data_IF_608910999564
#
_entry.id   IF_608910999564
#
_cell.length_a   1.000
_cell.length_b   1.000
_cell.length_c   1.000
_cell.angle_alpha   90.00
_cell.angle_beta   90.00
_cell.angle_gamma   90.00
#
_symmetry.space_group_name_H-M   'P 1'
#
loop_
_entity.id
_entity.type
_entity.pdbx_description
1 polymer ?
#
# COMPACT_ATOMS: atom_id res chain seq x y z
N UNK A 1 -40.04 -54.03 -3.39
CA UNK A 1 -40.66 -53.91 -1.93
C UNK A 1 -39.64 -52.71 -1.52
N UNK A 2 -40.11 -51.65 -1.35
CA UNK A 2 -40.93 -50.54 -0.59
C UNK A 2 -39.70 -50.67 0.51
N UNK A 3 -39.39 -49.22 1.02
CA UNK A 3 -39.47 -47.65 0.80
C UNK A 3 -38.83 -46.55 0.67
N UNK A 4 -39.16 -45.40 0.56
CA UNK A 4 -39.42 -43.89 0.99
C UNK A 4 -38.70 -44.01 2.15
N UNK A 5 -38.22 -42.45 2.48
CA UNK A 5 -38.42 -41.21 2.85
C UNK A 5 -37.29 -40.30 3.07
N UNK A 6 -37.02 -39.33 2.22
CA UNK A 6 -37.31 -37.63 2.60
C UNK A 6 -37.21 -37.11 3.95
N UNK A 7 -36.58 -35.97 3.35
CA UNK A 7 -37.25 -34.38 4.61
C UNK A 7 -36.53 -34.71 6.08
N UNK A 8 -35.66 -33.38 6.65
CA UNK A 8 -36.13 -32.09 6.23
C UNK A 8 -35.11 -31.06 6.47
N UNK A 9 -34.48 -29.96 6.32
CA UNK A 9 -34.13 -29.05 6.64
C UNK A 9 -34.98 -28.55 7.79
N UNK A 10 -34.17 -28.02 8.82
CA UNK A 10 -34.37 -26.72 9.92
C UNK A 10 -33.30 -25.97 10.22
N UNK A 11 -33.75 -24.80 9.71
CA UNK A 11 -33.03 -23.10 9.61
C UNK A 11 -33.59 -22.29 11.15
N UNK A 12 -33.43 -22.53 12.15
CA UNK A 12 -34.19 -21.89 13.02
C UNK A 12 -33.87 -20.12 13.10
N UNK A 13 -34.70 -19.33 12.99
CA UNK A 13 -34.72 -18.18 12.96
C UNK A 13 -35.46 -18.06 14.46
N UNK A 14 -34.51 -17.12 15.22
CA UNK A 14 -35.42 -16.06 16.28
C UNK A 14 -34.91 -14.74 15.94
N UNK A 15 -36.31 -14.44 15.70
CA UNK A 15 -36.63 -13.13 15.38
C UNK A 15 -37.28 -12.51 16.56
N UNK A 16 -37.19 -11.83 17.80
CA UNK A 16 -37.77 -11.26 18.83
C UNK A 16 -37.49 -9.39 18.53
N UNK A 17 -38.42 -8.91 17.69
CA UNK A 17 -38.70 -7.25 17.90
C UNK A 17 -39.37 -6.74 19.09
N UNK A 18 -38.94 -5.96 19.64
CA UNK A 18 -39.73 -4.86 20.69
C UNK A 18 -38.71 -3.58 20.61
N UNK A 19 -39.53 -2.26 20.16
CA UNK A 19 -40.60 -1.61 20.31
C UNK A 19 -40.05 -0.29 21.53
N UNK A 20 -40.22 1.06 20.29
CA UNK A 20 -40.45 1.93 20.79
C UNK A 20 -39.37 3.32 21.65
N UNK A 21 -39.12 4.02 21.12
CA UNK A 21 -38.48 5.40 21.33
C UNK A 21 -38.59 6.08 20.70
N UNK A 22 -39.39 7.46 20.58
CA UNK A 22 -39.70 8.47 20.17
C UNK A 22 -38.66 9.88 21.25
N UNK A 23 -38.16 10.21 20.55
CA UNK A 23 -38.34 11.74 19.56
C UNK A 23 -36.79 12.45 19.69
N UNK A 24 -36.52 13.19 18.47
CA UNK A 24 -36.19 14.67 18.63
C UNK A 24 -33.98 14.97 18.72
N UNK A 25 -33.90 14.93 17.24
CA UNK A 25 -32.90 15.95 17.19
C UNK A 25 -33.51 17.67 17.04
N UNK A 26 -32.57 18.39 16.28
CA UNK A 26 -31.42 18.73 16.88
C UNK A 26 -31.07 20.47 17.36
N UNK A 27 -30.47 20.69 18.44
CA UNK A 27 -29.78 22.35 18.59
C UNK A 27 -28.67 22.28 18.58
N UNK A 28 -27.93 22.70 17.25
CA UNK A 28 -26.77 23.20 17.24
C UNK A 28 -26.43 24.87 17.02
N UNK A 29 -25.89 25.39 16.95
CA UNK A 29 -25.29 26.51 16.26
C UNK A 29 -25.98 27.61 18.22
N UNK A 30 -24.45 28.57 18.55
CA UNK A 30 -23.23 28.75 18.48
C UNK A 30 -22.25 29.83 19.34
N UNK A 31 -21.19 29.87 19.76
CA UNK A 31 -20.45 30.32 20.68
C UNK A 31 -19.88 30.92 19.69
N UNK A 32 -19.94 32.18 20.33
CA UNK A 32 -19.34 33.81 19.58
C UNK A 32 -17.58 33.55 19.83
N UNK A 33 -16.42 33.83 18.79
CA UNK A 33 -15.37 34.70 19.03
C UNK A 33 -15.22 35.13 17.40
N UNK A 34 -15.05 36.48 17.47
CA UNK A 34 -14.47 37.54 16.66
C UNK A 34 -13.13 37.40 16.39
N UNK A 35 -12.78 37.39 15.31
CA UNK A 35 -11.08 38.46 15.02
C UNK A 35 -10.90 38.72 13.66
N UNK A 36 -10.90 40.11 13.50
CA UNK A 36 -10.32 40.31 12.03
C UNK A 36 -8.88 40.91 12.20
N UNK A 37 -8.17 39.80 11.41
CA UNK A 37 -6.38 40.70 11.07
C UNK A 37 -6.17 40.04 9.49
N UNK A 38 -6.09 40.38 8.61
CA UNK A 38 -5.03 41.23 8.20
C UNK A 38 -3.44 40.27 7.94
N UNK A 39 -3.24 40.13 6.53
CA UNK A 39 -2.06 39.65 6.29
C UNK A 39 -1.65 38.87 5.05
N UNK A 40 -2.12 39.47 3.84
CA UNK A 40 -0.81 39.85 2.77
C UNK A 40 0.42 38.27 3.07
N UNK A 41 1.02 38.17 2.06
CA UNK A 41 2.00 37.45 1.22
C UNK A 41 2.27 35.99 1.47
N UNK A 42 1.84 34.97 0.32
CA UNK A 42 3.15 34.51 -0.20
C UNK A 42 2.58 33.70 -1.29
N UNK A 43 3.02 34.28 -2.27
CA UNK A 43 2.89 33.53 -3.56
C UNK A 43 4.20 32.68 -3.89
N UNK A 44 3.53 30.92 -3.13
CA UNK A 44 4.31 30.01 -2.99
C UNK A 44 3.86 29.30 -4.31
N UNK A 45 5.10 29.82 -5.48
CA UNK A 45 5.51 28.91 -6.58
C UNK A 45 5.26 27.76 -6.42
N UNK A 46 3.90 27.38 -7.40
CA UNK A 46 3.52 25.80 -7.67
C UNK A 46 4.76 25.20 -8.40
N UNK A 47 5.56 25.59 -8.23
CA UNK A 47 6.40 24.12 -8.88
C UNK A 47 6.12 22.92 -8.52
N UNK A 48 5.02 22.33 -8.83
CA UNK A 48 4.87 21.09 -9.31
C UNK A 48 6.17 20.16 -10.58
N UNK A 49 6.63 19.42 -9.48
CA UNK A 49 7.87 18.74 -10.83
C UNK A 49 7.60 18.54 -11.55
N UNK A 50 7.22 19.28 -13.02
CA UNK A 50 7.51 18.56 -13.74
C UNK A 50 7.62 17.35 -14.83
N UNK A 51 6.86 16.26 -14.15
CA UNK A 51 6.59 15.27 -14.86
C UNK A 51 7.01 15.12 -16.04
N UNK A 52 8.61 14.50 -16.54
CA UNK A 52 9.02 14.47 -17.71
C UNK A 52 8.56 13.14 -18.34
N UNK A 53 7.57 13.43 -19.59
CA UNK A 53 6.68 12.93 -20.03
C UNK A 53 6.90 11.65 -20.61
N UNK A 54 7.96 11.45 -20.87
CA UNK A 54 8.60 9.99 -21.15
C UNK A 54 9.06 9.01 -20.04
N UNK A 55 8.29 9.40 -18.69
CA UNK A 55 9.02 8.52 -17.54
C UNK A 55 7.71 7.98 -17.39
N UNK A 56 7.83 6.58 -17.25
CA UNK A 56 6.78 5.49 -16.92
C UNK A 56 6.14 5.92 -15.90
N UNK A 57 4.65 5.66 -15.05
CA UNK A 57 4.06 6.04 -14.44
C UNK A 57 4.28 5.18 -13.00
N UNK A 58 4.41 6.13 -11.90
CA UNK A 58 4.98 5.39 -10.46
C UNK A 58 6.11 4.97 -10.73
N UNK A 59 7.29 5.52 -11.69
CA UNK A 59 8.64 4.68 -11.39
C UNK A 59 9.44 5.86 -10.50
N UNK A 60 10.25 5.09 -9.76
CA UNK A 60 11.20 5.85 -8.80
C UNK A 60 11.90 6.40 -9.24
N UNK A 61 12.74 7.02 -8.55
CA UNK A 61 14.33 7.51 -9.30
C UNK A 61 15.50 6.87 -9.15
N UNK A 62 16.22 6.38 -9.91
CA UNK A 62 16.85 5.17 -9.66
C UNK A 62 17.91 6.05 -8.44
N UNK A 63 18.29 7.75 -8.01
CA UNK A 63 19.30 7.70 -7.33
C UNK A 63 18.20 7.93 -6.14
N UNK A 64 17.30 8.33 -5.77
CA UNK A 64 16.35 8.11 -4.78
C UNK A 64 16.11 6.03 -4.86
N UNK A 65 16.02 5.52 -5.51
CA UNK A 65 16.38 3.69 -5.26
C UNK A 65 17.11 3.73 -4.65
N UNK A 66 18.40 3.81 -5.41
CA UNK A 66 19.66 3.51 -4.71
C UNK A 66 19.61 4.24 -2.94
N UNK A 67 19.88 5.52 -2.68
CA UNK A 67 19.67 5.89 -1.80
C UNK A 67 18.79 5.12 0.03
N UNK A 68 17.72 4.92 -0.80
CA UNK A 68 17.04 4.17 0.15
C UNK A 68 17.05 2.82 0.33
N UNK A 69 17.20 1.90 -0.81
CA UNK A 69 18.10 0.97 -0.44
C UNK A 69 19.43 0.13 0.37
N UNK A 70 20.03 1.33 -0.29
CA UNK A 70 21.50 1.83 0.65
C UNK A 70 21.44 2.47 2.19
N UNK A 71 20.33 3.06 2.72
CA UNK A 71 19.15 2.95 4.26
C UNK A 71 19.15 2.17 4.56
N UNK A 72 18.75 0.84 4.22
CA UNK A 72 18.24 0.06 4.61
C UNK A 72 19.17 -1.36 5.05
N UNK A 73 20.05 -1.18 4.18
CA UNK A 73 21.35 -2.14 3.98
C UNK A 73 22.58 -1.87 5.08
N UNK A 74 22.35 -0.14 5.09
CA UNK A 74 23.51 0.41 5.92
C UNK A 74 22.64 0.39 7.59
N UNK A 75 21.78 0.44 8.04
CA UNK A 75 20.99 -0.52 9.26
C UNK A 75 21.20 -1.47 9.55
N UNK A 76 21.04 -2.51 8.41
CA UNK A 76 21.40 -4.00 8.73
C UNK A 76 22.56 -4.39 9.11
N UNK A 77 23.84 -3.78 8.25
CA UNK A 77 25.03 -4.05 8.73
C UNK A 77 25.82 -3.14 9.21
N UNK A 78 26.60 -4.06 10.22
CA UNK A 78 27.93 -3.33 10.99
C UNK A 78 28.80 -2.82 9.96
N UNK A 79 29.75 -1.60 9.93
CA UNK A 79 30.51 -0.90 8.97
C UNK A 79 31.79 -1.74 8.20
N UNK A 80 31.28 -2.10 7.29
CA UNK A 80 31.96 -3.06 6.00
C UNK A 80 32.80 -1.54 5.89
N UNK A 81 34.04 -1.06 6.84
CA UNK A 81 34.90 -0.70 5.86
C UNK A 81 35.51 -0.97 4.61
N UNK A 82 35.20 -1.46 3.36
CA UNK A 82 36.22 -1.43 2.23
C UNK A 82 35.88 -0.31 1.50
N UNK A 83 36.94 0.80 1.12
CA UNK A 83 36.65 1.63 -0.42
C UNK A 83 37.71 1.14 -1.69
N UNK A 84 36.50 0.37 -2.14
CA UNK A 84 36.49 0.63 -3.45
C UNK A 84 35.43 1.54 -4.38
N UNK A 85 36.45 1.94 -5.31
CA UNK A 85 35.92 2.37 -6.19
C UNK A 85 34.93 1.01 -7.11
N UNK A 86 33.59 1.07 -6.42
CA UNK A 86 32.41 0.51 -6.53
C UNK A 86 32.48 1.08 -8.25
N UNK A 87 32.82 0.27 -9.32
CA UNK A 87 32.63 1.22 -10.77
C UNK A 87 30.68 0.58 -10.59
N UNK A 88 30.33 2.04 -10.75
CA UNK A 88 28.59 2.31 -10.82
C UNK A 88 27.87 0.98 -11.99
N UNK A 89 27.82 0.05 -11.01
CA UNK A 89 27.58 -0.87 -11.98
C UNK A 89 25.84 -0.69 -12.42
N UNK A 90 25.62 -0.42 -13.57
CA UNK A 90 24.35 0.09 -14.19
C UNK A 90 23.65 -0.92 -13.32
N UNK A 91 22.07 0.60 -13.06
CA UNK A 91 20.89 -0.26 -12.35
C UNK A 91 20.27 0.12 -13.51
N UNK A 92 18.59 -0.83 -13.81
CA UNK A 92 17.46 -0.74 -14.11
C UNK A 92 16.41 -1.02 -13.33
N UNK A 93 15.56 0.00 -13.07
CA UNK A 93 13.76 -0.50 -12.24
C UNK A 93 13.28 -1.22 -13.26
N UNK A 94 13.10 -2.52 -12.62
CA UNK A 94 12.11 -3.24 -13.18
C UNK A 94 10.19 -2.63 -12.25
N UNK A 95 9.39 -2.85 -13.21
CA UNK A 95 8.35 -2.53 -12.50
C UNK A 95 6.99 -3.83 -12.69
N UNK A 96 6.80 -4.36 -11.41
CA UNK A 96 6.25 -5.31 -11.34
C UNK A 96 4.76 -5.42 -10.80
N UNK A 97 3.56 -6.29 -10.90
CA UNK A 97 2.25 -6.37 -10.22
C UNK A 97 2.63 -7.54 -9.66
N UNK A 98 2.45 -7.19 -8.37
CA UNK A 98 2.27 -8.66 -7.78
C UNK A 98 0.79 -8.85 -6.88
N UNK A 99 0.29 -10.41 -7.08
CA UNK A 99 -0.88 -10.42 -6.07
C UNK A 99 -0.99 -10.78 -4.73
N UNK A 100 -0.63 -10.12 -3.43
CA UNK A 100 -0.92 -10.60 -1.93
C UNK A 100 -2.17 -11.13 -1.96
N UNK A 101 -1.18 -12.52 -0.99
CA UNK A 101 -2.93 -13.47 -0.39
C UNK A 101 -2.95 -12.77 0.89
N UNK A 102 -4.30 -11.99 0.87
CA UNK A 102 -5.14 -12.21 2.45
C UNK A 102 -5.24 -13.05 3.33
N UNK A 103 -5.15 -14.29 2.83
CA UNK A 103 -5.97 -15.69 3.51
C UNK A 103 -4.24 -15.98 4.21
N UNK A 104 -4.50 -16.22 5.38
CA UNK A 104 -3.07 -16.29 6.04
C UNK A 104 -2.37 -14.80 6.88
N UNK A 105 -1.11 -15.47 7.23
CA UNK A 105 -0.25 -14.06 7.54
C UNK A 105 0.61 -14.15 6.14
N UNK A 106 0.24 -12.67 5.82
CA UNK A 106 0.83 -11.96 4.66
C UNK A 106 2.05 -12.21 4.51
N UNK A 107 2.90 -11.92 5.58
CA UNK A 107 4.55 -12.22 5.04
C UNK A 107 5.04 -11.23 4.81
N UNK A 108 4.56 -9.75 4.28
CA UNK A 108 5.30 -8.39 3.76
C UNK A 108 5.41 -7.90 5.23
N UNK A 109 6.99 -7.56 5.71
CA UNK A 109 7.45 -7.06 6.43
C UNK A 109 8.29 -5.08 5.28
N UNK A 110 7.35 -4.08 6.15
CA UNK A 110 7.88 -2.90 5.36
C UNK A 110 8.37 -2.06 6.50
N UNK A 111 9.98 -1.13 5.94
CA UNK A 111 10.53 -0.15 6.37
C UNK A 111 10.14 1.16 5.63
N UNK A 112 10.54 2.32 6.33
CA UNK A 112 10.25 3.44 5.41
C UNK A 112 12.06 4.03 4.97
N UNK A 113 11.56 4.54 4.43
CA UNK A 113 13.21 5.00 4.20
C UNK A 113 12.84 6.38 3.51
N UNK A 114 13.80 7.59 3.21
CA UNK A 114 13.23 8.93 2.74
C UNK A 114 12.28 8.83 1.26
N UNK A 115 11.28 9.49 1.57
CA UNK A 115 10.04 9.52 0.43
C UNK A 115 9.61 8.42 -0.22
N UNK A 116 10.38 7.28 0.22
CA UNK A 116 9.33 5.39 0.03
C UNK A 116 9.09 4.36 0.99
N UNK A 117 8.21 3.84 0.72
CA UNK A 117 7.95 2.44 1.64
C UNK A 117 8.52 1.34 1.07
N UNK A 118 9.93 0.67 1.59
CA UNK A 118 10.32 -0.58 1.12
C UNK A 118 10.12 -1.79 1.43
N UNK A 119 10.08 -2.84 0.99
CA UNK A 119 10.16 -4.19 1.64
C UNK A 119 11.28 -4.74 2.21
N UNK A 120 11.48 -4.74 3.81
CA UNK A 120 12.51 -4.60 4.13
C UNK A 120 12.50 -6.39 5.12
N UNK A 121 11.61 -7.07 4.48
CA UNK A 121 11.98 -8.70 4.69
C UNK A 121 10.63 -9.34 4.23
N UNK A 122 10.44 -10.35 3.47
CA UNK A 122 9.64 -11.60 3.13
C UNK A 122 9.43 -12.35 3.42
N UNK A 123 8.21 -13.24 4.15
CA UNK A 123 8.08 -14.38 4.33
C UNK A 123 6.80 -15.06 4.01
N UNK A 124 6.67 -16.30 3.65
CA UNK A 124 5.06 -16.94 3.57
C UNK A 124 4.67 -16.38 2.45
N UNK A 125 3.39 -15.98 2.46
CA UNK A 125 2.40 -15.24 0.84
C UNK A 125 3.25 -14.68 0.01
N UNK A 126 3.70 -13.64 1.02
CA UNK A 126 4.43 -12.48 0.11
C UNK A 126 5.93 -13.24 -0.49
N UNK A 127 6.58 -14.02 -0.12
CA UNK A 127 7.51 -14.92 -0.55
C UNK A 127 7.01 -15.66 -1.78
N UNK A 128 6.10 -16.63 -2.10
CA UNK A 128 5.27 -17.18 -2.95
C UNK A 128 4.66 -16.29 -3.98
N UNK A 129 4.64 -15.26 -3.56
CA UNK A 129 4.17 -14.13 -4.70
C UNK A 129 5.30 -13.62 -5.22
N UNK A 130 6.25 -13.68 -4.98
CA UNK A 130 7.26 -13.45 -5.30
C UNK A 130 8.35 -11.89 -5.30
N UNK A 131 8.02 -11.11 -4.03
CA UNK A 131 8.37 -10.37 -3.27
C UNK A 131 9.83 -10.80 -2.59
N UNK A 132 10.35 -9.28 -1.93
CA UNK A 132 11.60 -9.52 -2.32
C UNK A 132 12.21 -8.38 -1.14
N UNK A 133 13.07 -8.40 -0.46
CA UNK A 133 13.38 -7.30 0.44
C UNK A 133 14.28 -6.29 -0.82
N UNK A 134 13.86 -5.42 -0.50
CA UNK A 134 14.20 -4.14 -1.59
C UNK A 134 13.69 -3.45 -2.57
N UNK A 135 12.27 -4.44 -2.61
CA UNK A 135 11.38 -3.64 -3.38
C UNK A 135 10.61 -2.42 -3.14
N UNK A 136 9.93 -1.65 -3.98
CA UNK A 136 9.75 -0.65 -2.85
C UNK A 136 7.99 -0.42 -3.33
N UNK A 137 7.49 -0.13 -2.70
CA UNK A 137 5.91 -0.03 -2.90
C UNK A 137 5.23 1.07 -3.73
N UNK A 138 4.50 1.45 -4.68
CA UNK A 138 4.13 2.22 -5.53
C UNK A 138 2.93 2.60 -6.00
N UNK A 139 2.31 1.18 -5.89
CA UNK A 139 0.43 1.63 -5.81
C UNK A 139 0.29 0.30 -5.22
N UNK A 140 -1.08 0.25 -4.49
CA UNK A 140 -1.90 -1.06 -4.30
C UNK A 140 -3.45 -0.71 -4.57
N UNK A 141 -3.94 -1.95 -5.71
CA UNK A 141 -4.86 -2.23 -5.68
C UNK A 141 -6.16 -3.63 -5.33
N UNK A 142 -6.97 -3.47 -5.72
CA UNK A 142 -7.71 -4.23 -5.38
C UNK A 142 -8.88 -4.33 -6.63
N UNK A 143 -8.84 -5.54 -7.38
CA UNK A 143 -10.03 -5.73 -8.84
C UNK A 143 -11.45 -6.44 -7.87
N UNK A 144 -11.55 -6.57 -6.58
CA UNK A 144 -12.81 -7.29 -6.37
C UNK A 144 -13.78 -6.97 -6.56
N UNK A 145 -14.52 -5.58 -6.61
CA UNK A 145 -15.75 -5.26 -7.26
C UNK A 145 -15.52 -3.42 -8.37
N UNK A 146 -16.93 -3.27 -9.12
CA UNK A 146 -16.35 -2.11 -9.26
C UNK A 146 -17.33 -1.19 -8.48
N UNK A 147 -16.86 0.44 -8.05
CA UNK A 147 -15.78 0.64 -8.50
C UNK A 147 -14.30 0.02 -8.22
N UNK A 148 -13.32 0.15 -8.45
CA UNK A 148 -11.92 -0.81 -8.48
C UNK A 148 -11.27 -0.08 -7.50
N UNK A 149 -11.17 -0.68 -6.28
CA UNK A 149 -10.09 0.49 -5.53
C UNK A 149 -8.80 0.31 -5.86
N UNK A 150 -8.06 1.78 -6.10
CA UNK A 150 -6.77 2.11 -6.25
C UNK A 150 -6.50 3.35 -6.00
N UNK A 151 -5.08 2.81 -5.32
CA UNK A 151 -4.21 4.32 -5.17
C UNK A 151 -2.92 4.31 -4.71
N UNK A 152 -2.07 5.27 -5.08
CA UNK A 152 -0.54 5.74 -5.64
C UNK A 152 -0.12 5.81 -4.13
N UNK A 153 1.54 4.76 -4.02
CA UNK A 153 1.82 4.99 -2.59
C UNK A 153 3.10 5.95 -2.74
N UNK A 154 3.40 6.14 -4.15
CA UNK A 154 5.46 7.27 -4.41
C UNK A 154 4.68 8.28 -3.41
N UNK A 155 6.00 8.07 -2.52
CA UNK A 155 6.35 9.50 -2.20
C UNK A 155 5.56 9.74 -0.77
N UNK A 156 4.78 8.70 0.01
CA UNK A 156 3.84 8.34 0.78
C UNK A 156 4.73 7.83 2.11
N UNK A 157 4.72 8.16 3.42
CA UNK A 157 4.75 7.38 4.34
C UNK A 157 4.92 6.05 4.91
N UNK A 158 5.68 5.39 5.81
CA UNK A 158 5.09 4.18 6.42
C UNK A 158 3.73 4.08 6.79
N UNK A 159 3.20 5.05 7.04
CA UNK A 159 1.37 5.10 8.13
C UNK A 159 0.46 5.01 7.16
N UNK A 160 0.68 5.88 5.96
CA UNK A 160 0.16 6.45 4.78
C UNK A 160 0.04 4.93 4.48
N UNK A 161 0.46 4.63 3.22
CA UNK A 161 0.90 3.64 2.71
C UNK A 161 0.36 1.90 3.21
N UNK A 162 0.72 1.79 4.66
CA UNK A 162 -0.56 1.24 5.44
C UNK A 162 -1.45 1.17 5.93
N UNK A 163 -2.06 2.38 6.06
CA UNK A 163 -3.46 2.77 5.55
C UNK A 163 -3.94 2.19 4.62
N UNK A 164 -3.27 2.87 3.56
CA UNK A 164 -3.64 2.61 1.73
C UNK A 164 -3.76 0.82 1.91
N UNK A 165 -3.03 0.19 2.06
CA UNK A 165 -2.70 -1.66 2.09
C UNK A 165 -3.81 -1.89 3.08
N UNK A 166 -4.12 -1.49 3.90
CA UNK A 166 -5.44 -2.15 5.16
C UNK A 166 -7.04 -1.72 4.26
N UNK A 167 -6.75 -0.41 3.52
CA UNK A 167 -8.20 0.11 2.90
C UNK A 167 -8.57 -1.10 1.57
N UNK A 168 -7.45 -1.27 0.76
CA UNK A 168 -7.47 -2.06 0.16
C UNK A 168 -7.67 -3.38 0.15
N UNK A 169 -7.74 -3.92 1.25
CA UNK A 169 -7.88 -5.67 1.59
C UNK A 169 -9.27 -5.32 2.44
N UNK A 170 -9.52 -4.28 3.08
CA UNK A 170 -10.72 -4.41 3.49
C UNK A 170 -11.77 -4.32 2.03
N UNK A 171 -12.03 -3.45 1.26
CA UNK A 171 -12.46 -3.59 0.07
C UNK A 171 -12.40 -5.19 -0.22
N UNK A 172 -11.25 -5.48 -0.56
CA UNK A 172 -10.90 -6.76 -1.38
C UNK A 172 -11.77 -8.10 -0.53
N UNK A 173 -11.76 -7.73 0.67
CA UNK A 173 -12.82 -8.86 1.50
C UNK A 173 -14.12 -8.63 1.62
N UNK A 174 -14.96 -7.44 1.93
CA UNK A 174 -15.82 -7.18 1.94
C UNK A 174 -16.49 -7.61 0.70
N UNK A 175 -15.87 -7.67 -0.70
CA UNK A 175 -16.54 -8.01 -1.99
C UNK A 175 -15.99 -9.64 -2.46
N UNK A 176 -15.70 -10.26 -1.38
CA UNK A 176 -15.53 -11.59 -1.97
C UNK A 176 -14.01 -12.19 -1.95
N UNK A 177 -13.08 -11.13 -2.43
CA UNK A 177 -11.94 -11.85 -2.84
C UNK A 177 -10.56 -11.93 -2.33
N UNK A 178 -9.85 -12.31 -2.13
CA UNK A 178 -9.06 -13.42 -1.42
C UNK A 178 -7.62 -12.44 -1.69
N UNK A 179 -7.17 -11.48 -2.39
CA UNK A 179 -5.71 -11.13 -2.59
C UNK A 179 -6.18 -9.68 -3.31
N UNK A 180 -5.08 -8.87 -2.91
CA UNK A 180 -4.75 -7.39 -3.75
C UNK A 180 -3.15 -7.34 -4.09
N UNK A 181 -3.47 -6.62 -5.32
CA UNK A 181 -2.49 -6.54 -6.24
C UNK A 181 -1.55 -5.30 -5.97
N UNK A 182 -0.61 -5.49 -5.47
CA UNK A 182 0.64 -4.39 -5.36
C UNK A 182 1.59 -4.35 -6.50
N UNK A 183 1.52 -3.12 -6.83
CA UNK A 183 2.55 -2.59 -8.04
C UNK A 183 4.06 -2.09 -7.00
N UNK A 184 5.12 -2.80 -7.73
CA UNK A 184 6.24 -2.39 -6.91
C UNK A 184 7.48 -1.85 -8.27
N UNK A 185 8.29 -1.38 -7.47
CA UNK A 185 9.74 -1.09 -8.39
C UNK A 185 10.54 -1.74 -7.85
N UNK A 186 11.28 -2.71 -8.67
CA UNK A 186 12.47 -3.68 -8.10
C UNK A 186 13.89 -3.13 -8.95
N UNK A 187 14.91 -2.74 -7.75
CA UNK A 187 16.34 -2.23 -8.48
C UNK A 187 17.15 -3.91 -8.97
N UNK A 188 17.30 -3.87 -10.30
CA UNK A 188 18.42 -4.58 -11.39
C UNK A 188 19.31 -4.65 -11.34
N UNK A 189 20.79 -5.14 -11.06
CA UNK A 189 21.96 -4.82 -11.59
C UNK A 189 22.33 -5.64 -13.19
N UNK A 190 22.16 -4.84 -13.53
CA UNK A 190 22.99 -5.14 -14.94
C UNK A 190 23.96 -5.73 -14.91
N UNK A 191 24.28 -6.85 -15.42
CA UNK A 191 25.29 -7.42 -15.60
C UNK A 191 25.75 -7.89 -17.22
N UNK A 192 26.67 -7.17 -17.69
CA UNK A 192 27.15 -7.28 -19.54
C UNK A 192 28.07 -8.47 -19.06
N UNK A 193 26.82 -9.30 -20.12
CA UNK A 193 27.57 -10.82 -20.44
C UNK A 193 28.88 -10.62 -21.21
N UNK A 194 30.45 -11.13 -20.52
CA UNK A 194 31.43 -10.94 -21.24
C UNK A 194 31.20 -12.02 -22.20
#
# INVERSE_FOLDING_TARGET
>A
MRSSLLITLTWMYCFTANVFGFSLLPTAQAFHRSNSQLQDAAQEDSSAPQGNPDRPKNMVDTNTFVAAVQALKGETAEPEKEGGKEDEAPYAIGKLKLPLSLAGTPGLDLAEAPGLVIVSSVTGNALEAGFQAGDTIVSISSKAAEPNYYEETNGLNLEETASILMSAANHAIENGATEVEIEINRLVKLAYAD
#
